data_IF_587765385932
#
_entry.id   IF_587765385932
#
_cell.length_a   1.000
_cell.length_b   1.000
_cell.length_c   1.000
_cell.angle_alpha   90.00
_cell.angle_beta   90.00
_cell.angle_gamma   90.00
#
_symmetry.space_group_name_H-M   'P 1'
#
loop_
_entity.id
_entity.type
_entity.pdbx_description
1 polymer ?
#
# COMPACT_ATOMS: atom_id res chain seq x y z
N UNK A 1 -14.90 10.42 -10.58
CA UNK A 1 -14.90 9.75 -9.00
C UNK A 1 -13.52 10.80 -8.40
N UNK A 2 -13.89 11.56 -7.82
CA UNK A 2 -12.97 12.81 -7.31
C UNK A 2 -12.23 12.25 -5.74
N UNK A 3 -12.25 11.13 -5.34
CA UNK A 3 -11.47 10.92 -4.12
C UNK A 3 -10.27 10.61 -4.14
N UNK A 4 -9.60 10.77 -2.74
CA UNK A 4 -8.11 10.89 -2.61
C UNK A 4 -7.19 9.56 -3.50
N UNK A 5 -6.66 9.43 -3.74
CA UNK A 5 -5.88 7.73 -4.40
C UNK A 5 -5.50 7.27 -3.00
N UNK A 6 -5.47 6.54 -2.82
CA UNK A 6 -4.79 5.39 -1.64
C UNK A 6 -3.97 4.73 -2.52
N UNK A 7 -2.86 4.28 -1.96
CA UNK A 7 -1.47 3.42 -2.29
C UNK A 7 -1.15 2.65 -0.73
N UNK A 8 -1.30 1.49 -0.90
CA UNK A 8 -0.70 0.21 -0.44
C UNK A 8 0.57 -0.10 -0.32
N UNK A 9 1.41 0.12 0.28
CA UNK A 9 2.62 -0.95 0.32
C UNK A 9 3.08 -1.70 1.41
N UNK A 10 3.03 -2.90 1.00
CA UNK A 10 2.65 -4.41 2.16
C UNK A 10 3.79 -5.29 1.54
N UNK A 11 4.03 -5.79 2.66
CA UNK A 11 4.99 -7.21 2.64
C UNK A 11 4.82 -8.18 1.80
N UNK A 12 5.19 -9.33 1.02
CA UNK A 12 4.91 -9.86 0.03
C UNK A 12 4.65 -11.29 0.71
N UNK A 13 4.44 -11.63 1.96
CA UNK A 13 4.12 -12.61 2.65
C UNK A 13 2.06 -12.61 3.15
N UNK A 14 1.84 -13.61 3.32
CA UNK A 14 0.79 -13.75 3.93
C UNK A 14 0.58 -12.77 4.80
N UNK A 15 1.12 -12.19 6.42
CA UNK A 15 0.55 -11.17 6.80
C UNK A 15 0.29 -9.72 6.26
N UNK A 16 1.52 -9.48 5.52
CA UNK A 16 1.25 -8.07 4.83
C UNK A 16 -0.08 -8.49 3.91
N UNK A 17 -0.58 -9.66 2.88
CA UNK A 17 -1.32 -9.46 1.96
C UNK A 17 -2.57 -9.29 2.93
N UNK A 18 -2.72 -10.41 4.00
CA UNK A 18 -4.00 -9.98 5.08
C UNK A 18 -4.33 -8.36 5.30
N UNK A 19 -2.86 -7.80 6.26
CA UNK A 19 -3.32 -6.94 6.33
C UNK A 19 -3.75 -5.27 5.60
N UNK A 20 -3.15 -5.94 4.45
CA UNK A 20 -3.12 -4.85 2.96
C UNK A 20 -4.62 -4.98 2.67
N UNK A 21 -5.18 -6.49 2.76
CA UNK A 21 -6.43 -6.13 2.24
C UNK A 21 -7.85 -5.81 3.41
N UNK A 22 -7.65 -6.04 4.70
CA UNK A 22 -8.09 -5.74 5.56
C UNK A 22 -8.27 -3.66 5.45
N UNK A 23 -7.25 -3.15 5.37
CA UNK A 23 -7.38 -2.37 5.68
C UNK A 23 -8.20 -1.53 4.41
N UNK A 24 -7.38 -1.90 3.01
CA UNK A 24 -8.44 -1.56 1.85
C UNK A 24 -10.24 -1.89 2.17
N UNK A 25 -10.25 -2.94 2.77
CA UNK A 25 -11.58 -3.48 3.09
C UNK A 25 -12.62 -2.12 4.71
N UNK A 26 -11.58 -1.78 5.11
CA UNK A 26 -11.90 -0.45 6.19
C UNK A 26 -11.73 0.53 5.53
N UNK A 27 -11.18 1.11 4.72
CA UNK A 27 -10.64 2.50 3.84
C UNK A 27 -12.20 2.66 2.70
N UNK A 28 -12.62 1.27 2.46
CA UNK A 28 -13.92 1.44 1.26
C UNK A 28 -13.33 1.96 0.14
N UNK A 29 -12.25 1.23 -0.28
CA UNK A 29 -11.40 1.38 -1.60
C UNK A 29 -10.95 -0.05 -1.65
N UNK A 30 -11.03 0.18 -3.74
CA UNK A 30 -11.29 -1.11 -4.49
C UNK A 30 -9.63 -0.65 -5.64
N UNK A 31 -8.80 -2.03 -5.80
CA UNK A 31 -7.57 -1.73 -5.95
C UNK A 31 -7.95 -1.60 -8.16
N UNK A 32 -7.14 -0.88 -8.36
CA UNK A 32 -7.60 -0.50 -9.70
C UNK A 32 -8.76 0.58 -10.13
N UNK A 33 -9.56 0.80 -8.95
CA UNK A 33 -10.27 1.81 -9.22
C UNK A 33 -9.79 3.28 -8.29
N UNK A 34 -10.12 3.49 -7.19
CA UNK A 34 -9.33 4.39 -6.39
C UNK A 34 -7.75 3.94 -5.24
N UNK A 35 -7.50 2.66 -5.65
CA UNK A 35 -6.22 2.53 -4.68
C UNK A 35 -5.25 1.91 -5.85
N UNK A 36 -3.95 1.61 -5.24
CA UNK A 36 -3.15 0.34 -5.71
C UNK A 36 -2.48 -0.23 -4.70
N UNK A 37 -1.87 -1.82 -5.19
CA UNK A 37 -1.19 -2.23 -4.24
C UNK A 37 -0.06 -2.53 -4.52
N UNK A 38 1.02 -2.31 -3.77
CA UNK A 38 2.59 -2.37 -4.28
C UNK A 38 2.88 -3.50 -3.29
N UNK A 39 3.34 -4.42 -3.29
CA UNK A 39 4.09 -5.40 -3.10
C UNK A 39 5.99 -5.04 -2.57
N UNK A 40 6.36 -5.65 -1.43
CA UNK A 40 8.07 -5.13 -1.54
C UNK A 40 8.77 -6.33 -0.57
N UNK A 41 9.69 -6.10 -0.82
CA UNK A 41 10.58 -6.55 0.56
C UNK A 41 11.26 -5.45 1.41
N UNK A 42 11.19 -5.79 2.91
CA UNK A 42 11.79 -5.08 3.51
C UNK A 42 12.83 -4.10 3.35
N UNK A 43 14.19 -4.56 2.73
CA UNK A 43 15.08 -3.67 2.43
C UNK A 43 14.76 -3.50 0.79
N UNK A 44 13.35 -2.76 0.18
CA UNK A 44 13.30 -2.47 -0.92
C UNK A 44 12.49 -0.94 -0.18
N UNK A 45 11.79 -0.87 0.59
CA UNK A 45 10.86 -0.55 1.12
C UNK A 45 11.48 1.18 0.52
N UNK A 46 12.34 1.85 0.68
CA UNK A 46 12.81 3.38 0.51
C UNK A 46 12.89 3.35 -0.98
N UNK A 47 13.04 2.29 -1.63
CA UNK A 47 13.50 2.54 -3.25
C UNK A 47 11.94 2.41 -3.92
N UNK A 48 10.49 1.67 -3.60
CA UNK A 48 9.31 1.86 -3.78
C UNK A 48 9.10 3.54 -3.67
N UNK A 49 9.24 3.62 -1.96
CA UNK A 49 8.69 5.04 -1.61
C UNK A 49 9.25 5.93 -2.44
N UNK A 50 10.32 5.50 -2.62
CA UNK A 50 11.40 6.75 -3.60
C UNK A 50 10.45 7.24 -5.48
N UNK A 51 9.92 6.22 -5.43
CA UNK A 51 9.14 5.92 -6.82
C UNK A 51 8.00 6.38 -7.13
N UNK A 52 7.20 6.41 -5.81
CA UNK A 52 5.25 6.76 -5.41
C UNK A 52 5.52 8.18 -6.37
N UNK A 53 4.67 8.41 -7.48
CA UNK A 53 4.30 9.47 -8.35
C UNK A 53 3.01 10.51 -7.51
N UNK A 54 2.50 9.27 -7.25
CA UNK A 54 0.70 10.09 -6.26
C UNK A 54 1.18 10.04 -4.96
N UNK A 55 0.74 10.33 -3.98
CA UNK A 55 1.05 10.77 -2.70
C UNK A 55 0.11 11.00 -1.89
N UNK A 56 -1.44 11.33 -2.25
CA UNK A 56 -2.45 11.62 -1.34
C UNK A 56 -2.80 10.93 -0.31
N UNK A 57 -2.35 9.51 -0.39
CA UNK A 57 -2.04 9.03 0.89
C UNK A 57 -1.67 7.23 0.67
N UNK A 58 -0.53 7.20 1.78
CA UNK A 58 0.05 6.10 1.37
C UNK A 58 0.06 5.17 3.06
N UNK A 59 -0.26 3.98 2.85
CA UNK A 59 -0.36 3.23 3.86
C UNK A 59 0.49 1.70 3.63
N UNK A 60 1.22 1.65 4.92
CA UNK A 60 2.50 0.63 4.60
C UNK A 60 1.69 -0.29 6.01
N UNK A 61 2.24 -1.37 5.11
CA UNK A 61 1.45 -2.18 5.60
C UNK A 61 2.84 -4.05 6.15
N UNK A 62 2.56 -4.38 7.03
CA UNK A 62 3.78 -5.61 7.42
C UNK A 62 5.23 -5.17 7.08
N UNK A 63 5.46 -4.09 7.14
CA UNK A 63 6.90 -2.82 6.83
C UNK A 63 7.01 -2.04 7.92
N UNK A 64 8.33 -1.60 7.77
CA UNK A 64 8.84 -1.02 9.43
C UNK A 64 10.19 -0.75 9.18
N UNK A 65 10.56 0.20 10.07
CA UNK A 65 12.37 1.09 9.98
C UNK A 65 13.02 -0.52 10.27
N UNK A 66 14.21 -0.71 8.97
CA UNK A 66 15.08 -0.91 8.85
C UNK A 66 16.42 0.18 8.76
#
# INVERSE_FOLDING_TARGET
MDGPWLTVVTHTDLDGVASAAIYLRLAGAEPGVDAEVVMTEPYKLHKVLSKLERRDRIAIMDLGPN
#
